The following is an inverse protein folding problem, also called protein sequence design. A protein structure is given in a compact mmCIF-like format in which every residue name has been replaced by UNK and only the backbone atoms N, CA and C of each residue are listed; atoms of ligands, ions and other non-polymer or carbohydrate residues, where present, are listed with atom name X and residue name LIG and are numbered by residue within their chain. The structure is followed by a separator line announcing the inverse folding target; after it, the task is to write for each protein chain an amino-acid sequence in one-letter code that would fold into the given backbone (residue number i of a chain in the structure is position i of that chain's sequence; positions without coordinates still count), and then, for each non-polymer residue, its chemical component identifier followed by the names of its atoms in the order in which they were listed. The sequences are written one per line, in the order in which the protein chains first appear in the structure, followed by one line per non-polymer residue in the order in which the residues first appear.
data_IF_291718484421
#
_entry.id   IF_291718484421
#
_cell.length_a   1.000
_cell.length_b   1.000
_cell.length_c   1.000
_cell.angle_alpha   90.00
_cell.angle_beta   90.00
_cell.angle_gamma   90.00
#
_symmetry.space_group_name_H-M   'P 1'
#
loop_
_entity.id
_entity.type
_entity.pdbx_description
1 polymer ?
#
# COMPACT_ATOMS: atom_id res chain seq x y z
N UNK A 1 -13.60 -9.06 -10.86
CA UNK A 1 -13.94 -8.42 -9.50
C UNK A 1 -12.88 -7.32 -9.86
N UNK A 2 -13.51 -5.82 -10.15
CA UNK A 2 -12.46 -4.76 -10.22
C UNK A 2 -11.51 -4.51 -9.02
N UNK A 3 -10.75 -3.94 -9.13
CA UNK A 3 -10.17 -2.96 -7.88
C UNK A 3 -8.85 -2.36 -8.26
N UNK A 4 -8.56 -1.26 -7.41
CA UNK A 4 -6.97 -0.15 -8.06
C UNK A 4 -6.16 -0.54 -7.04
N UNK A 5 -4.77 -1.29 -7.50
CA UNK A 5 -4.01 -1.41 -6.78
C UNK A 5 -2.73 0.02 -6.99
N UNK A 6 -2.10 0.33 -6.19
CA UNK A 6 -1.19 1.24 -6.32
C UNK A 6 -0.37 0.83 -5.62
N UNK A 7 1.02 0.74 -6.14
CA UNK A 7 2.16 0.48 -5.97
C UNK A 7 3.11 1.63 -5.69
N UNK A 8 3.74 2.15 -4.79
CA UNK A 8 4.02 3.15 -4.53
C UNK A 8 5.73 3.09 -3.50
N UNK A 9 6.68 3.63 -4.15
CA UNK A 9 8.32 3.81 -3.68
C UNK A 9 8.41 4.87 -3.60
N UNK A 10 8.59 5.37 -1.80
CA UNK A 10 8.74 7.33 -1.38
C UNK A 10 10.13 6.78 -0.98
N UNK A 11 10.77 7.63 -1.90
CA UNK A 11 12.63 8.13 -1.80
C UNK A 11 12.59 9.23 -1.14
N UNK A 12 13.71 9.40 -0.62
CA UNK A 12 14.55 10.76 0.37
C UNK A 12 12.97 11.16 1.05
N UNK A 13 13.14 10.49 1.91
CA UNK A 13 11.89 10.31 2.76
C UNK A 13 12.84 11.69 4.00
N UNK A 14 11.56 12.16 4.85
CA UNK A 14 12.27 13.34 5.51
C UNK A 14 12.44 12.28 6.63
N UNK A 15 13.98 12.41 7.45
CA UNK A 15 14.13 11.66 8.85
C UNK A 15 13.13 12.04 9.93
N UNK A 16 12.54 11.00 10.57
CA UNK A 16 11.07 11.76 11.24
C UNK A 16 10.45 10.25 12.03
N UNK A 17 9.37 10.32 12.91
CA UNK A 17 9.03 8.87 13.65
C UNK A 17 7.95 8.07 12.23
N UNK A 18 7.35 8.39 11.32
CA UNK A 18 7.04 7.85 10.16
C UNK A 18 7.69 6.49 9.57
N UNK A 19 8.97 6.64 9.96
CA UNK A 19 10.14 5.73 9.26
C UNK A 19 10.48 4.85 10.54
N UNK A 20 10.80 5.67 11.92
CA UNK A 20 11.22 4.41 12.66
C UNK A 20 10.07 4.14 13.80
N UNK A 21 9.45 4.37 13.83
CA UNK A 21 8.04 3.91 14.64
C UNK A 21 7.19 3.54 13.75
N UNK A 22 7.05 2.10 14.48
CA UNK A 22 6.01 1.23 13.70
C UNK A 22 4.92 1.81 14.42
N UNK A 23 4.47 2.39 15.95
CA UNK A 23 3.73 2.73 16.32
C UNK A 23 2.94 4.31 16.05
N UNK A 24 4.07 4.89 15.27
CA UNK A 24 3.63 5.96 14.63
C UNK A 24 3.25 6.20 13.56
N UNK A 25 3.53 5.30 12.64
CA UNK A 25 2.90 4.30 11.07
C UNK A 25 1.84 3.79 11.28
N UNK A 26 1.53 3.00 12.59
CA UNK A 26 0.02 2.55 12.39
C UNK A 26 -0.76 3.41 12.63
N UNK A 27 -0.78 4.60 13.89
CA UNK A 27 -1.51 5.38 13.63
C UNK A 27 -1.69 6.73 12.56
N UNK A 28 -0.45 6.68 11.79
CA UNK A 28 -0.69 7.56 10.55
C UNK A 28 -1.67 6.56 9.36
N UNK A 29 -1.44 5.43 9.14
CA UNK A 29 -2.12 4.30 8.09
C UNK A 29 -3.63 4.28 8.61
N UNK A 30 -4.10 4.47 9.53
CA UNK A 30 -5.50 3.91 10.52
C UNK A 30 -6.02 5.23 10.21
N UNK A 31 -5.47 6.85 10.66
CA UNK A 31 -6.59 7.82 10.17
C UNK A 31 -6.41 8.34 8.96
N UNK A 32 -5.71 7.57 8.09
CA UNK A 32 -5.31 7.88 6.39
C UNK A 32 -6.30 7.22 5.99
N UNK A 33 -6.40 6.27 6.09
CA UNK A 33 -7.84 4.90 5.63
C UNK A 33 -9.08 5.41 6.25
N UNK A 34 -9.36 5.84 7.30
CA UNK A 34 -10.73 5.99 7.46
C UNK A 34 -11.24 7.31 6.98
N UNK A 35 -9.67 8.34 7.47
CA UNK A 35 -10.24 9.87 6.39
C UNK A 35 -10.64 9.60 5.13
N UNK A 36 -10.07 8.46 4.38
CA UNK A 36 -10.59 8.26 2.82
C UNK A 36 -11.43 7.76 2.70
N UNK A 37 -12.62 7.54 3.98
CA UNK A 37 -14.11 6.84 4.03
C UNK A 37 -13.66 5.17 3.66
N UNK A 38 -12.59 4.79 4.23
CA UNK A 38 -12.05 3.14 4.26
C UNK A 38 -12.48 3.03 5.84
N UNK A 39 -13.38 1.33 5.19
CA UNK A 39 -13.34 0.85 6.56
C UNK A 39 -12.29 -0.07 7.18
N UNK A 40 -11.25 0.22 8.42
CA UNK A 40 -10.30 -0.75 8.51
C UNK A 40 -11.46 -1.97 9.89
N UNK A 41 -10.86 -3.43 9.60
CA UNK A 41 -10.69 -4.40 10.30
C UNK A 41 -9.71 -4.48 11.05
N UNK A 42 -8.90 -4.41 10.73
CA UNK A 42 -7.96 -4.90 11.42
C UNK A 42 -6.23 -4.49 11.07
N UNK A 43 -5.44 -4.70 12.10
CA UNK A 43 -4.04 -4.05 11.57
C UNK A 43 -3.37 -5.15 12.61
N UNK A 44 -1.80 -5.02 11.66
CA UNK A 44 -0.20 -5.52 12.21
C UNK A 44 0.40 -4.87 11.91
N UNK A 45 1.32 -4.45 12.85
CA UNK A 45 2.80 -3.54 13.06
C UNK A 45 3.66 -4.03 13.60
N UNK A 46 4.85 -4.21 12.69
CA UNK A 46 6.21 -5.02 13.88
C UNK A 46 7.20 -3.91 13.93
N UNK A 47 7.87 -3.55 14.76
CA UNK A 47 8.97 -2.67 14.73
C UNK A 47 10.11 -3.30 15.02
N UNK A 48 11.20 -3.36 13.93
CA UNK A 48 12.23 -3.86 13.72
C UNK A 48 13.54 -3.00 15.18
N UNK A 49 14.49 -4.03 15.41
CA UNK A 49 15.49 -3.32 15.83
C UNK A 49 16.33 -2.72 14.77
N UNK A 50 17.36 -1.53 15.58
CA UNK A 50 18.41 -1.13 14.43
C UNK A 50 19.05 -1.84 13.89
N UNK A 51 20.02 -1.87 13.04
CA UNK A 51 21.04 -2.88 12.44
C UNK A 51 22.05 -2.81 13.64
N UNK A 52 22.63 -1.67 13.92
CA UNK A 52 23.04 -1.68 15.58
C UNK A 52 22.28 -0.76 16.65
N UNK A 53 23.52 -0.64 17.28
CA UNK A 53 22.91 0.27 18.64
C UNK A 53 23.10 1.64 18.72
N UNK A 54 23.36 2.43 17.18
CA UNK A 54 23.36 3.61 16.61
C UNK A 54 22.15 4.13 15.81
N UNK A 55 21.38 3.25 15.37
CA UNK A 55 20.39 3.52 14.64
C UNK A 55 19.08 2.99 14.88
N UNK A 56 18.13 3.75 14.65
CA UNK A 56 16.86 3.14 14.88
C UNK A 56 16.33 2.56 13.66
N UNK A 57 15.61 0.96 14.04
CA UNK A 57 14.92 0.25 12.51
C UNK A 57 13.58 0.48 12.35
N UNK A 58 13.78 0.26 10.88
CA UNK A 58 12.47 0.72 10.33
C UNK A 58 10.89 -0.42 10.93
N UNK A 59 10.07 -0.19 10.01
CA UNK A 59 8.65 -1.23 10.62
C UNK A 59 7.95 -1.39 9.30
N UNK A 60 7.51 -3.01 9.68
CA UNK A 60 6.02 -2.93 9.05
C UNK A 60 5.60 -3.30 8.95
N UNK A 61 4.03 -3.10 8.31
CA UNK A 61 2.90 -2.90 8.16
C UNK A 61 2.19 -3.20 7.75
N UNK A 62 0.59 -3.53 8.13
CA UNK A 62 -0.72 -3.49 7.14
C UNK A 62 -1.94 -3.34 7.74
N UNK A 63 -2.93 -3.14 6.92
CA UNK A 63 -4.12 -3.10 7.58
C UNK A 63 -5.24 -3.74 6.65
N UNK A 64 -5.69 -4.57 7.03
CA UNK A 64 -7.14 -5.40 6.33
C UNK A 64 -8.18 -4.35 6.47
N UNK A 65 -8.31 -4.14 5.40
CA UNK A 65 -9.75 -2.85 5.08
C UNK A 65 -10.88 -4.34 4.58
N UNK A 66 -12.25 -3.45 4.89
CA UNK A 66 -13.35 -4.12 4.46
C UNK A 66 -13.52 -4.37 2.95
N UNK A 67 -12.44 -3.80 2.05
CA UNK A 67 -12.59 -3.50 0.67
C UNK A 67 -11.05 -3.67 0.10
N UNK A 68 -10.40 -4.97 1.05
CA UNK A 68 -9.13 -5.42 0.67
C UNK A 68 -7.78 -4.34 1.55
N UNK A 69 -6.84 -4.22 1.53
CA UNK A 69 -5.53 -3.81 2.61
C UNK A 69 -4.51 -2.64 1.98
N UNK A 70 -4.04 -2.55 2.63
CA UNK A 70 -2.69 -1.14 2.48
C UNK A 70 -1.63 -2.10 3.46
N UNK A 71 -0.40 -2.36 2.68
CA UNK A 71 0.86 -2.35 3.44
C UNK A 71 1.51 -1.46 3.61
N UNK A 72 2.81 -1.43 4.08
CA UNK A 72 3.99 -0.13 4.19
C UNK A 72 5.25 -1.04 5.23
N UNK A 73 6.56 -0.66 4.17
CA UNK A 73 7.37 -0.76 5.04
C UNK A 73 8.08 0.60 4.85
N UNK A 74 9.20 1.01 5.96
CA UNK A 74 9.76 1.53 6.15
C UNK A 74 11.44 0.84 6.13
N UNK A 75 12.60 1.51 5.68
CA UNK A 75 14.12 1.72 5.74
C UNK A 75 14.41 2.75 6.41
N UNK A 76 15.21 3.56 7.37
CA UNK A 76 15.35 4.84 8.31
C UNK A 76 16.89 4.60 7.45
N UNK A 77 17.09 3.90 7.16
CA UNK A 77 18.78 3.54 6.28
C UNK A 77 19.21 3.86 4.81
N UNK A 78 17.94 4.03 4.44
CA UNK A 78 17.62 4.37 2.99
C UNK A 78 16.48 5.53 2.51
N UNK A 79 16.15 6.49 3.90
CA UNK A 79 15.43 7.27 3.68
C UNK A 79 13.98 6.78 2.77
N UNK A 80 13.69 5.68 2.92
CA UNK A 80 12.69 5.05 1.79
C UNK A 80 11.66 4.75 2.53
N UNK A 81 10.13 4.54 2.12
CA UNK A 81 9.09 3.29 2.12
C UNK A 81 9.06 2.98 1.20
N UNK A 82 8.08 1.74 1.31
CA UNK A 82 7.02 1.22 -0.11
C UNK A 82 5.94 1.21 0.52
N UNK A 83 4.55 1.14 -0.43
CA UNK A 83 3.54 1.06 -0.26
C UNK A 83 2.87 0.58 -0.93
N UNK A 84 1.59 -0.62 -0.68
CA UNK A 84 0.72 -1.12 -1.67
C UNK A 84 -0.66 -1.02 -1.07
N UNK A 85 -1.53 -0.01 -1.79
CA UNK A 85 -2.68 -0.02 -1.16
C UNK A 85 -3.80 -0.43 -2.41
N UNK A 86 -4.41 -1.22 -1.83
CA UNK A 86 -5.45 -2.22 -2.87
C UNK A 86 -7.12 -1.90 -1.65
N UNK A 87 -7.67 -1.26 -2.79
CA UNK A 87 -9.00 -1.09 -2.73
C UNK A 87 -10.00 -1.78 -3.90
N UNK A 88 -10.62 -3.02 -3.45
CA UNK A 88 -12.00 -3.43 -4.42
C UNK A 88 -13.20 -2.82 -4.27
N UNK A 89 -13.75 -2.94 -5.52
CA UNK A 89 -14.80 -2.04 -6.13
C UNK A 89 -16.09 -2.98 -5.78
N UNK A 90 -16.31 -3.92 -4.52
CA UNK A 90 -17.12 -4.72 -4.67
C UNK A 90 -18.46 -3.80 -4.28
N UNK A 91 -18.83 -3.17 -3.80
CA UNK A 91 -19.97 -2.31 -2.92
C UNK A 91 -20.41 -1.14 -4.15
N UNK A 92 -19.21 -0.40 -4.93
CA UNK A 92 -19.15 0.39 -6.07
C UNK A 92 -18.01 1.10 -6.44
N UNK A 93 -17.20 2.13 -7.14
CA UNK A 93 -16.39 2.14 -7.43
C UNK A 93 -15.89 3.16 -6.24
N UNK A 94 -14.43 2.88 -5.64
CA UNK A 94 -14.05 2.98 -4.68
C UNK A 94 -12.54 3.41 -5.19
N UNK A 95 -11.95 3.47 -6.10
CA UNK A 95 -10.85 4.15 -6.68
C UNK A 95 -10.67 5.46 -5.94
N UNK A 96 -11.53 6.47 -5.94
CA UNK A 96 -11.11 7.87 -5.38
C UNK A 96 -10.79 8.11 -4.06
N UNK A 97 -11.11 6.56 -2.87
CA UNK A 97 -10.89 6.36 -2.10
C UNK A 97 -9.28 6.09 -1.50
N UNK A 98 -9.22 5.24 -2.59
CA UNK A 98 -7.47 4.80 -3.03
C UNK A 98 -6.37 5.77 -3.18
N UNK A 99 -6.96 6.74 -3.90
CA UNK A 99 -6.12 7.59 -4.29
C UNK A 99 -6.49 8.92 -3.36
N UNK A 100 -7.06 8.90 -2.63
CA UNK A 100 -7.25 9.85 -1.82
C UNK A 100 -6.15 8.77 -0.01
N UNK A 101 -6.10 8.06 0.31
CA UNK A 101 -5.42 7.47 1.25
C UNK A 101 -3.99 7.45 0.94
N UNK A 102 -3.47 7.47 -0.94
CA UNK A 102 -2.44 7.74 -1.14
C UNK A 102 -2.16 8.74 -1.21
N UNK A 103 -2.74 9.98 -1.58
CA UNK A 103 -2.52 11.52 -1.21
C UNK A 103 -1.93 11.95 -0.20
N UNK A 104 -2.48 11.74 0.54
CA UNK A 104 -2.54 11.48 2.28
C UNK A 104 -1.47 10.80 2.83
N UNK A 105 -1.15 10.01 2.15
CA UNK A 105 0.25 9.23 2.76
C UNK A 105 1.49 10.16 2.41
N UNK A 106 1.54 10.58 0.96
CA UNK A 106 2.39 11.11 0.24
C UNK A 106 2.81 12.78 0.78
N UNK A 107 1.19 13.71 1.26
CA UNK A 107 0.99 14.64 2.05
C UNK A 107 1.70 14.65 3.09
N UNK A 108 1.73 13.56 4.25
CA UNK A 108 2.47 13.67 5.46
C UNK A 108 3.58 13.12 5.49
N UNK A 109 3.70 11.75 4.89
CA UNK A 109 5.22 10.95 4.55
C UNK A 109 6.39 12.50 4.09
N UNK A 110 5.58 13.03 3.27
CA UNK A 110 6.63 14.15 2.24
C UNK A 110 7.58 13.67 1.34
N UNK A 111 7.71 12.41 0.93
CA UNK A 111 9.19 12.11 0.19
C UNK A 111 9.30 12.81 -0.99
N UNK A 112 10.94 12.77 -0.79
CA UNK A 112 11.33 13.54 -2.06
C UNK A 112 11.24 13.52 -3.77
N UNK A 113 11.12 12.04 -3.58
CA UNK A 113 10.63 11.62 -4.99
C UNK A 113 9.91 10.38 -4.98
N UNK A 114 8.69 10.13 -5.48
CA UNK A 114 8.16 8.87 -5.76
C UNK A 114 7.86 8.22 -7.01
N UNK A 115 8.07 6.84 -7.26
CA UNK A 115 7.82 6.04 -8.15
C UNK A 115 6.35 5.06 -7.97
N UNK A 116 5.41 5.58 -8.15
CA UNK A 116 3.92 4.50 -8.31
C UNK A 116 3.50 4.25 -9.52
N UNK A 117 2.81 2.89 -9.47
CA UNK A 117 2.23 2.63 -10.65
C UNK A 117 0.99 2.14 -10.07
N UNK A 118 -0.43 1.87 -11.05
CA UNK A 118 -1.53 1.83 -10.84
C UNK A 118 -2.20 0.46 -11.56
N UNK A 119 -2.41 -0.24 -11.08
CA UNK A 119 -2.44 -1.68 -11.50
C UNK A 119 -4.31 -2.04 -11.47
N UNK A 120 -5.31 -2.10 -12.26
CA UNK A 120 -6.44 -2.76 -12.01
C UNK A 120 -6.38 -3.95 -11.50
N UNK A 121 -6.68 -4.54 -10.85
CA UNK A 121 -6.90 -6.03 -10.10
C UNK A 121 -8.25 -6.30 -10.86
N UNK A 122 -8.28 -7.52 -11.62
CA UNK A 122 -9.45 -8.92 -11.48
C UNK A 122 -9.89 -8.36 -12.61
N UNK A 123 -9.40 -8.16 -14.20
CA UNK A 123 -9.70 -8.21 -14.93
C UNK A 123 -10.58 -9.31 -15.60
N UNK A 124 -11.67 -9.30 -16.55
CA UNK A 124 -12.35 -10.28 -16.60
C UNK A 124 -11.35 -11.63 -17.30
N UNK A 125 -11.70 -12.83 -16.63
CA UNK A 125 -11.26 -14.08 -16.82
C UNK A 125 -10.05 -14.42 -18.47
N UNK A 126 -8.54 -14.56 -18.21
CA UNK A 126 -7.99 -14.63 -19.39
C UNK A 126 -8.88 -15.66 -20.08
N UNK A 127 -9.91 -15.81 -21.60
CA UNK A 127 -10.35 -16.30 -22.35
C UNK A 127 -9.39 -17.08 -22.71
N UNK A 128 -8.92 -18.27 -22.03
CA UNK A 128 -8.18 -19.42 -22.70
C UNK A 128 -8.25 -19.22 -24.11
N UNK A 129 -7.29 -18.63 -25.24
CA UNK A 129 -7.30 -18.80 -26.63
C UNK A 129 -8.13 -20.21 -26.94
N UNK A 130 -9.49 -20.85 -27.65
CA UNK A 130 -9.95 -21.68 -27.62
C UNK A 130 -8.63 -22.10 -28.65
N UNK A 131 -8.12 -23.64 -28.29
CA UNK A 131 -7.03 -24.16 -29.27
C UNK A 131 -7.94 -24.73 -30.44
N UNK A 132 -7.24 -24.20 -31.40
CA UNK A 132 -7.65 -24.60 -32.96
C UNK A 132 -8.13 -25.99 -33.02
N UNK A 133 -9.12 -25.86 -33.18
CA UNK A 133 -9.74 -26.66 -33.46
C UNK A 133 -8.75 -27.80 -34.57
N UNK A 134 -7.97 -29.03 -34.40
CA UNK A 134 -7.38 -29.52 -35.67
C UNK A 134 -8.58 -30.45 -36.74
N UNK A 135 -8.49 -30.16 -37.36
CA UNK A 135 -9.62 -30.60 -38.38
C UNK A 135 -8.94 -31.74 -39.10
N UNK A 136 -9.15 -33.10 -38.09
CA UNK A 136 -8.61 -34.66 -38.34
C UNK A 136 -8.77 -34.60 -40.25
N UNK A 137 -8.43 -35.51 -40.91
CA UNK A 137 -8.54 -35.93 -42.33
C UNK A 137 -9.60 -37.12 -42.53
#
# INVERSE_FOLDING_TARGET
MRGLHIFADFYHCPKGKYMVSAKALRQLCIRASEGAGLTVLGDHFYQFNGFDATQAGGATGALVLAESHLAVHTWPERDGATLDIYVCNVTGDNSDKAEALYAELVRVIRPGDIMVERVWRGKDVPVADEAPTIALP
#
